data_IF_223283479978
#
_entry.id   IF_223283479978
#
_cell.length_a   1.000
_cell.length_b   1.000
_cell.length_c   1.000
_cell.angle_alpha   90.00
_cell.angle_beta   90.00
_cell.angle_gamma   90.00
#
_symmetry.space_group_name_H-M   'P 1'
#
loop_
_entity.id
_entity.type
_entity.pdbx_description
1 polymer ?
#
# COMPACT_ATOMS: atom_id res chain seq x y z
N UNK A 1 7.09 -4.48 4.44
CA UNK A 1 6.03 -3.66 4.05
C UNK A 1 6.69 -2.71 3.78
N UNK A 2 8.15 -2.76 3.07
CA UNK A 2 8.86 -2.10 1.83
C UNK A 2 8.09 -2.78 0.48
N UNK A 3 8.04 -3.74 0.22
CA UNK A 3 7.34 -4.10 -1.29
C UNK A 3 6.24 -3.26 -1.19
N UNK A 4 5.25 -3.74 -0.44
CA UNK A 4 3.59 -2.73 -0.15
C UNK A 4 4.08 -1.64 -0.59
N UNK A 5 4.78 -0.85 0.43
CA UNK A 5 5.38 0.13 0.18
C UNK A 5 5.86 1.19 -1.42
N UNK A 6 6.77 0.25 -2.07
CA UNK A 6 7.16 0.53 -3.13
C UNK A 6 6.09 0.62 -4.53
N UNK A 7 5.19 -0.82 -4.45
CA UNK A 7 4.28 -0.95 -5.04
C UNK A 7 2.83 0.14 -4.94
N UNK A 8 2.64 0.48 -3.92
CA UNK A 8 2.07 2.07 -3.74
C UNK A 8 1.98 2.68 -4.12
N UNK A 9 3.80 3.74 -4.21
CA UNK A 9 4.22 4.52 -4.69
C UNK A 9 4.19 4.49 -6.10
N UNK A 10 4.76 3.26 -6.94
CA UNK A 10 4.52 3.05 -8.11
C UNK A 10 3.23 3.29 -8.59
N UNK A 11 2.18 3.26 -8.24
CA UNK A 11 1.04 2.81 -8.39
C UNK A 11 0.41 4.43 -8.65
N UNK A 12 0.62 5.10 -7.44
CA UNK A 12 0.43 6.34 -7.32
C UNK A 12 1.13 7.28 -8.33
N UNK A 13 2.25 7.84 -8.71
CA UNK A 13 3.10 8.06 -9.10
C UNK A 13 2.85 7.33 -10.68
N UNK A 14 2.55 6.48 -10.98
CA UNK A 14 2.18 6.00 -12.43
C UNK A 14 1.47 7.05 -12.97
N UNK A 15 1.89 7.75 -13.81
CA UNK A 15 1.01 8.90 -14.33
C UNK A 15 0.59 8.38 -15.61
N UNK A 16 -0.92 8.28 -15.87
CA UNK A 16 -1.72 7.98 -16.97
C UNK A 16 -0.96 8.25 -18.05
N UNK A 17 -0.80 7.03 -18.45
CA UNK A 17 -0.41 7.36 -19.88
C UNK A 17 -0.95 7.89 -20.84
N UNK A 18 -1.24 8.90 -21.16
CA UNK A 18 -2.26 9.23 -22.22
C UNK A 18 -1.47 8.91 -23.46
N UNK A 19 -2.24 7.68 -24.17
CA UNK A 19 -1.86 7.00 -25.35
C UNK A 19 -3.22 7.33 -25.94
N UNK A 20 -3.66 7.74 -27.35
CA UNK A 20 -4.81 8.56 -28.06
C UNK A 20 -5.85 7.98 -27.99
N UNK A 21 -7.05 8.21 -28.15
CA UNK A 21 -8.27 8.24 -29.13
C UNK A 21 -8.88 6.69 -29.43
N UNK A 22 -9.39 5.95 -28.64
CA UNK A 22 -10.07 4.99 -28.45
C UNK A 22 -9.88 4.17 -27.91
N UNK A 23 -10.24 3.73 -26.62
CA UNK A 23 -10.51 2.73 -25.14
C UNK A 23 -9.94 3.02 -23.98
N UNK A 24 -10.60 2.77 -22.91
CA UNK A 24 -9.53 2.37 -21.57
C UNK A 24 -10.04 3.84 -20.78
N UNK A 25 -11.48 4.11 -20.60
CA UNK A 25 -11.54 4.58 -19.41
C UNK A 25 -12.14 3.48 -18.25
N UNK A 26 -10.74 3.41 -17.51
CA UNK A 26 -11.48 1.74 -16.63
C UNK A 26 -10.01 2.21 -15.75
N UNK A 27 -8.79 2.60 -16.24
CA UNK A 27 -7.42 2.59 -15.01
C UNK A 27 -7.47 3.10 -13.32
N UNK A 28 -8.26 4.47 -13.66
CA UNK A 28 -8.76 5.73 -12.72
C UNK A 28 -9.04 4.40 -11.42
N UNK A 29 -10.21 3.82 -11.72
CA UNK A 29 -11.32 3.28 -10.94
C UNK A 29 -10.17 1.78 -10.01
N UNK A 30 -9.61 1.07 -10.94
CA UNK A 30 -9.05 -0.27 -10.78
C UNK A 30 -7.62 0.19 -9.82
N UNK A 31 -7.17 1.49 -10.29
CA UNK A 31 -5.81 1.70 -9.47
C UNK A 31 -5.98 2.40 -7.92
N UNK A 32 -7.18 3.00 -7.53
CA UNK A 32 -7.66 3.44 -6.17
C UNK A 32 -8.05 2.20 -5.61
N UNK A 33 -8.40 0.98 -6.30
CA UNK A 33 -9.00 0.03 -5.53
C UNK A 33 -7.78 -1.12 -5.31
N UNK A 34 -6.64 -0.75 -6.24
CA UNK A 34 -5.40 -1.57 -5.95
C UNK A 34 -4.89 -1.09 -4.74
N UNK A 35 -5.03 0.68 -4.52
CA UNK A 35 -4.65 1.35 -3.78
C UNK A 35 -4.98 0.66 -2.29
N UNK A 36 -6.25 0.85 -2.40
CA UNK A 36 -7.14 0.55 -0.98
C UNK A 36 -6.47 -1.15 -0.61
N UNK A 37 -6.50 -2.08 -1.57
CA UNK A 37 -5.99 -3.31 -1.08
C UNK A 37 -4.65 -3.41 -0.59
N UNK A 38 -3.78 -2.51 -1.03
CA UNK A 38 -2.10 -2.80 -0.60
C UNK A 38 -2.70 -2.20 0.67
N UNK A 39 -3.17 -0.89 0.81
CA UNK A 39 -3.55 -0.53 2.65
C UNK A 39 -4.19 -1.76 3.54
N UNK A 40 -5.51 -2.47 3.06
CA UNK A 40 -5.66 -3.68 3.95
C UNK A 40 -4.74 -4.35 4.20
N UNK A 41 -3.59 -5.07 3.13
CA UNK A 41 -2.51 -5.92 3.57
C UNK A 41 -1.85 -5.49 4.27
N UNK A 42 -1.04 -4.17 4.33
CA UNK A 42 -0.65 -3.20 5.52
C UNK A 42 -0.97 -3.62 6.80
N UNK A 43 -2.50 -3.23 6.80
CA UNK A 43 -2.86 -3.00 7.79
C UNK A 43 -3.27 -4.93 8.60
N UNK A 44 -3.57 -5.57 7.90
CA UNK A 44 -3.70 -6.89 8.14
C UNK A 44 -2.26 -7.58 8.79
N UNK A 45 -1.17 -6.73 8.13
CA UNK A 45 0.08 -7.31 8.77
C UNK A 45 0.69 -6.44 10.32
N UNK A 46 0.56 -5.54 10.17
CA UNK A 46 0.37 -4.29 11.34
C UNK A 46 -0.33 -5.14 12.65
N UNK A 47 -1.76 -5.52 12.21
CA UNK A 47 -2.37 -6.28 13.08
C UNK A 47 -1.74 -7.62 13.98
N UNK A 48 -1.67 -8.51 12.91
CA UNK A 48 -0.56 -9.51 12.81
C UNK A 48 0.84 -9.50 13.97
N UNK A 49 1.02 -8.38 13.60
CA UNK A 49 2.15 -7.77 14.19
C UNK A 49 2.07 -7.02 15.96
N UNK A 50 1.08 -6.73 15.93
CA UNK A 50 0.83 -6.09 17.34
C UNK A 50 0.23 -7.50 18.25
N UNK A 51 -0.57 -8.45 17.17
CA UNK A 51 -1.08 -9.71 18.06
C UNK A 51 0.50 -10.41 18.96
N UNK A 52 1.45 -10.15 18.60
CA UNK A 52 2.47 -11.12 18.83
C UNK A 52 3.65 -10.27 19.70
N UNK A 53 3.67 -9.23 20.64
CA UNK A 53 4.39 -8.47 21.30
C UNK A 53 5.26 -8.43 22.02
N UNK A 54 5.47 -10.33 21.86
CA UNK A 54 6.87 -10.81 22.85
C UNK A 54 8.06 -11.74 21.97
N UNK A 55 7.10 -11.73 20.63
CA UNK A 55 7.95 -12.41 19.54
C UNK A 55 8.71 -11.54 18.80
N UNK A 56 8.27 -9.95 18.74
CA UNK A 56 8.94 -9.05 17.83
C UNK A 56 9.56 -8.18 18.57
N UNK A 57 10.97 -7.73 18.27
CA UNK A 57 11.24 -6.47 18.34
C UNK A 57 10.78 -5.44 19.40
N UNK A 58 10.29 -4.54 20.23
CA UNK A 58 9.33 -3.60 20.79
C UNK A 58 9.14 -2.77 19.80
N UNK A 59 10.00 -2.45 18.85
CA UNK A 59 10.44 -1.16 18.26
C UNK A 59 9.34 -1.19 17.03
N UNK A 60 9.37 -2.77 16.51
CA UNK A 60 8.75 -3.72 14.97
C UNK A 60 7.18 -2.74 14.42
N UNK A 61 6.30 -2.91 15.67
CA UNK A 61 4.91 -2.88 15.89
C UNK A 61 4.87 -1.16 15.43
N UNK A 62 6.01 -0.36 16.11
CA UNK A 62 5.87 1.04 15.74
C UNK A 62 6.25 1.10 14.38
N UNK A 63 7.28 0.63 13.84
CA UNK A 63 7.98 0.76 12.67
C UNK A 63 6.86 0.42 11.41
N UNK A 64 6.85 -0.37 11.90
CA UNK A 64 5.71 -0.68 10.51
C UNK A 64 4.05 0.10 10.47
N UNK A 65 3.68 1.01 11.47
CA UNK A 65 2.62 2.21 11.71
C UNK A 65 3.43 3.26 10.94
N UNK A 66 4.77 3.79 11.54
CA UNK A 66 5.22 4.53 10.41
C UNK A 66 5.54 4.40 9.26
N UNK A 67 5.31 3.26 8.52
CA UNK A 67 5.55 2.99 6.90
C UNK A 67 4.21 2.92 6.55
N UNK A 68 3.45 2.69 7.03
CA UNK A 68 1.59 2.60 6.45
C UNK A 68 1.42 3.78 6.60
N UNK A 69 1.72 5.38 7.01
CA UNK A 69 1.33 6.31 7.86
C UNK A 69 2.16 7.40 6.26
N UNK A 70 2.82 6.55 5.71
CA UNK A 70 3.61 7.03 4.43
C UNK A 70 2.85 6.60 3.21
N UNK A 71 1.82 5.81 3.45
CA UNK A 71 1.02 4.99 2.39
C UNK A 71 -0.31 5.76 2.67
N UNK A 72 -0.06 6.96 3.15
CA UNK A 72 -1.42 7.82 3.15
C UNK A 72 -1.16 8.88 2.25
#
# INVERSE_FOLDING_TARGET
MDILCSQYKEIKTSVPKVINKFGFIGDASNKEQLCLDLRMKAKSLITFAGMVPYRMPGDVNAKLIQLESSMT
#
